data_IF_530365238566
#
_entry.id   IF_530365238566
#
_cell.length_a   1.000
_cell.length_b   1.000
_cell.length_c   1.000
_cell.angle_alpha   90.00
_cell.angle_beta   90.00
_cell.angle_gamma   90.00
#
_symmetry.space_group_name_H-M   'P 1'
#
loop_
_entity.id
_entity.type
_entity.pdbx_description
1 polymer ?
#
# COMPACT_ATOMS: atom_id res chain seq x y z
N UNK A 1 5.16 3.62 -13.88
CA UNK A 1 4.86 3.44 -12.54
C UNK A 1 4.45 1.74 -12.29
N UNK A 2 5.52 1.17 -11.42
CA UNK A 2 5.27 -0.62 -11.31
C UNK A 2 4.73 -0.23 -10.23
N UNK A 3 3.58 -0.19 -9.47
CA UNK A 3 2.86 -0.33 -8.73
C UNK A 3 1.20 -0.79 -8.90
N UNK A 4 0.81 -1.49 -7.74
CA UNK A 4 -0.95 -1.86 -8.01
C UNK A 4 -1.12 -1.89 -6.92
N UNK A 5 -1.69 -0.57 -6.39
CA UNK A 5 -2.58 -0.32 -5.11
C UNK A 5 -3.97 -0.79 -5.34
N UNK A 6 -4.38 -2.10 -4.66
CA UNK A 6 -5.45 -2.34 -4.43
C UNK A 6 -6.57 -1.86 -3.23
N UNK A 7 -7.87 -1.37 -3.11
CA UNK A 7 -8.38 -1.51 -2.24
C UNK A 7 -9.43 -2.31 -1.45
N UNK A 8 -9.21 -2.67 -0.35
CA UNK A 8 -10.13 -3.62 0.43
C UNK A 8 -10.84 -3.06 1.52
N UNK A 9 -12.08 -4.25 1.59
CA UNK A 9 -12.31 -3.79 3.16
C UNK A 9 -11.64 -3.68 4.42
N UNK A 10 -12.62 -3.49 5.49
CA UNK A 10 -11.69 -3.40 6.92
C UNK A 10 -10.64 -2.18 7.11
N UNK A 11 -10.67 -1.12 6.00
CA UNK A 11 -10.08 0.03 6.23
C UNK A 11 -8.45 -0.77 5.63
N UNK A 12 -8.53 -1.54 4.55
CA UNK A 12 -7.18 -2.31 4.79
C UNK A 12 -6.57 -2.04 3.08
N UNK A 13 -5.85 -1.47 2.67
CA UNK A 13 -5.33 -1.41 1.45
C UNK A 13 -4.01 -2.28 1.06
N UNK A 14 -4.05 -3.22 -0.36
CA UNK A 14 -2.50 -3.76 -0.65
C UNK A 14 -2.04 -3.15 -1.51
N UNK A 15 -0.50 -2.65 -1.58
CA UNK A 15 0.24 -2.46 -2.63
C UNK A 15 1.09 -3.33 -2.90
N UNK A 16 1.40 -3.55 -4.33
CA UNK A 16 2.12 -4.37 -5.07
C UNK A 16 3.29 -3.91 -5.70
N UNK A 17 4.30 -4.49 -5.48
CA UNK A 17 5.54 -3.76 -5.94
C UNK A 17 5.27 -5.05 -7.97
N UNK A 18 5.30 -4.25 -8.66
CA UNK A 18 5.08 -5.47 -9.97
C UNK A 18 6.38 -5.56 -10.83
N UNK A 19 7.54 -4.96 -10.38
CA UNK A 19 8.73 -5.17 -10.63
C UNK A 19 9.42 -6.78 -11.03
N UNK A 20 9.26 -7.34 -9.86
CA UNK A 20 9.45 -8.78 -9.71
C UNK A 20 9.15 -9.77 -9.96
N UNK A 21 8.48 -10.56 -10.64
CA UNK A 21 7.67 -11.51 -10.58
C UNK A 21 8.20 -13.08 -9.82
N UNK A 22 7.52 -13.65 -9.00
CA UNK A 22 8.17 -14.79 -8.68
C UNK A 22 7.19 -15.50 -9.31
N UNK A 23 7.54 -17.14 -9.96
CA UNK A 23 6.24 -18.28 -10.29
C UNK A 23 5.62 -18.90 -9.34
N UNK A 24 6.07 -18.99 -8.31
CA UNK A 24 5.27 -19.54 -6.92
C UNK A 24 5.04 -18.44 -6.04
N UNK A 25 5.82 -17.32 -5.68
CA UNK A 25 4.91 -16.08 -4.39
C UNK A 25 4.20 -15.18 -5.28
N UNK A 26 4.64 -14.82 -6.40
CA UNK A 26 3.60 -14.14 -7.37
C UNK A 26 4.73 -12.63 -7.39
N UNK A 27 3.95 -11.25 -7.06
CA UNK A 27 4.55 -9.66 -6.34
C UNK A 27 4.38 -9.64 -5.11
N UNK A 28 5.63 -9.20 -4.77
CA UNK A 28 5.90 -8.63 -3.43
C UNK A 28 4.64 -7.60 -3.15
N UNK A 29 4.13 -7.60 -1.67
CA UNK A 29 3.14 -6.32 -1.63
C UNK A 29 3.08 -6.12 0.11
N UNK A 30 2.63 -5.09 0.38
CA UNK A 30 2.49 -4.60 1.74
C UNK A 30 1.03 -4.47 2.25
N UNK A 31 0.76 -5.20 2.97
CA UNK A 31 -0.63 -4.80 3.72
C UNK A 31 -0.36 -3.81 4.27
N UNK A 32 -1.64 -3.00 4.45
CA UNK A 32 -1.56 -1.83 5.54
C UNK A 32 -2.51 -1.26 5.95
N UNK A 33 -2.97 -1.11 6.95
CA UNK A 33 -4.31 -0.30 7.09
C UNK A 33 -4.18 1.00 7.33
N UNK A 34 -5.48 2.08 6.71
CA UNK A 34 -5.66 2.99 6.50
C UNK A 34 -6.65 3.91 7.80
N UNK A 35 -5.76 4.14 8.74
CA UNK A 35 -6.09 4.59 9.80
C UNK A 35 -6.67 5.77 10.10
N UNK A 36 -7.61 6.54 10.47
CA UNK A 36 -7.95 8.12 10.66
C UNK A 36 -7.22 8.68 11.40
N UNK A 37 -6.00 8.46 11.76
CA UNK A 37 -5.12 8.90 13.10
C UNK A 37 -4.89 10.16 11.84
N UNK A 38 -5.01 11.72 12.56
CA UNK A 38 -4.23 12.64 12.86
C UNK A 38 -3.09 12.83 13.53
N UNK A 39 -1.79 13.51 13.60
CA UNK A 39 -0.86 13.59 14.48
C UNK A 39 -1.31 14.15 15.95
N UNK A 40 -2.64 14.60 15.88
CA UNK A 40 -3.07 15.24 16.96
C UNK A 40 -3.78 14.33 17.95
N UNK A 41 -4.19 13.04 17.40
CA UNK A 41 -5.30 12.62 18.10
C UNK A 41 -4.57 11.28 18.87
N UNK A 42 -3.27 11.38 18.80
CA UNK A 42 -2.84 9.94 19.61
C UNK A 42 -3.44 9.63 20.55
N UNK A 43 -4.25 9.92 21.44
CA UNK A 43 -5.07 9.81 22.63
C UNK A 43 -6.51 9.29 22.49
N UNK A 44 -6.90 9.09 20.86
CA UNK A 44 -8.18 9.04 20.63
C UNK A 44 -8.08 7.13 20.09
N UNK A 45 -9.29 6.25 20.44
CA UNK A 45 -9.54 5.18 19.70
C UNK A 45 -9.43 5.05 18.37
N UNK A 46 -8.25 4.13 17.93
CA UNK A 46 -7.87 4.20 16.11
C UNK A 46 -9.43 4.12 15.16
N UNK A 47 -10.04 5.03 15.09
CA UNK A 47 -11.28 4.67 14.08
C UNK A 47 -10.29 4.01 12.86
N UNK A 48 -10.83 3.27 11.97
CA UNK A 48 -10.36 2.85 10.59
C UNK A 48 -11.12 3.71 9.66
N UNK A 49 -10.45 3.76 8.56
CA UNK A 49 -10.92 4.67 7.47
C UNK A 49 -12.49 3.90 6.41
N UNK A 50 -13.02 2.68 7.54
CA UNK A 50 -13.77 1.97 6.59
C UNK A 50 -13.39 0.84 5.64
N UNK A 51 -14.29 0.63 4.76
CA UNK A 51 -14.08 0.44 3.39
C UNK A 51 -13.53 1.38 2.66
N UNK A 52 -11.85 1.15 2.02
CA UNK A 52 -11.66 1.16 0.98
C UNK A 52 -12.21 1.47 -0.09
N UNK A 53 -12.69 2.80 -1.00
CA UNK A 53 -13.21 2.87 -1.83
C UNK A 53 -12.30 3.07 -3.10
N UNK A 54 -11.50 4.19 -3.47
CA UNK A 54 -10.83 3.94 -4.21
C UNK A 54 -8.90 4.07 -3.51
N UNK A 55 -8.14 3.75 -4.59
CA UNK A 55 -6.20 4.20 -4.61
C UNK A 55 -6.12 5.22 -6.15
N UNK A 56 -5.79 5.91 -5.76
CA UNK A 56 -5.29 7.01 -7.12
C UNK A 56 -3.63 7.53 -6.65
N UNK A 57 -3.05 7.16 -7.81
CA UNK A 57 -1.45 7.41 -7.66
C UNK A 57 -2.23 9.28 -8.05
N UNK A 58 -1.10 9.73 -7.33
CA UNK A 58 -1.32 11.40 -7.74
C UNK A 58 -0.29 11.88 -9.07
N UNK A 59 -0.39 12.45 -9.78
CA UNK A 59 0.44 12.82 -10.40
C UNK A 59 2.15 13.44 -10.76
N UNK A 60 2.08 14.33 -9.76
CA UNK A 60 3.02 15.12 -9.08
C UNK A 60 4.37 14.17 -8.28
N UNK A 61 4.06 12.98 -8.07
CA UNK A 61 4.70 12.13 -7.65
C UNK A 61 4.55 10.59 -7.74
N UNK A 62 5.16 10.04 -8.73
CA UNK A 62 5.25 8.81 -9.01
C UNK A 62 5.53 7.57 -7.88
N UNK A 63 5.26 7.98 -6.48
CA UNK A 63 5.42 7.39 -5.84
C UNK A 63 4.26 7.78 -4.21
N UNK A 64 3.97 8.49 -4.60
CA UNK A 64 2.48 9.12 -3.89
C UNK A 64 1.45 8.64 -4.44
N UNK A 65 0.26 8.33 -3.68
CA UNK A 65 -1.51 8.34 -4.03
C UNK A 65 -2.20 8.58 -2.88
N UNK A 66 -3.39 8.97 -2.99
CA UNK A 66 -4.64 8.88 -2.37
C UNK A 66 -5.42 7.86 -1.99
N UNK A 67 -5.94 7.76 -0.64
CA UNK A 67 -6.69 6.53 -0.63
C UNK A 67 -8.40 7.48 -0.49
N UNK A 68 -9.22 6.81 -0.74
CA UNK A 68 -10.81 7.23 -0.38
C UNK A 68 -11.11 6.50 0.52
N UNK A 69 -11.41 6.20 2.30
CA UNK A 69 -12.02 5.83 2.73
C UNK A 69 -13.36 5.96 3.03
N UNK A 70 -14.15 5.18 3.26
CA UNK A 70 -15.64 4.85 3.43
C UNK A 70 -16.12 5.84 4.40
N UNK A 71 -15.50 6.62 5.53
CA UNK A 71 -15.67 7.72 6.21
C UNK A 71 -15.95 8.76 5.88
N UNK A 72 -15.69 9.03 4.56
CA UNK A 72 -15.25 10.32 3.46
C UNK A 72 -13.84 11.05 4.09
N UNK A 73 -12.87 10.32 4.21
CA UNK A 73 -11.24 10.67 4.87
C UNK A 73 -11.04 10.32 3.36
N UNK A 74 -9.88 11.02 3.00
CA UNK A 74 -8.74 11.21 2.15
C UNK A 74 -7.28 11.29 3.36
N UNK A 75 -6.62 9.97 2.48
CA UNK A 75 -5.41 9.50 3.15
C UNK A 75 -4.10 9.59 2.26
N UNK A 76 -3.26 10.23 2.39
CA UNK A 76 -2.20 10.30 1.41
C UNK A 76 -0.96 9.54 2.17
N UNK A 77 -0.66 9.01 0.93
CA UNK A 77 0.92 7.74 1.41
C UNK A 77 1.86 8.10 0.09
N UNK A 78 3.33 7.89 0.50
CA UNK A 78 4.21 7.31 -0.12
C UNK A 78 5.12 6.46 0.07
N UNK A 79 5.46 5.74 -1.10
CA UNK A 79 5.91 4.32 -1.19
C UNK A 79 8.09 4.72 -0.48
N UNK A 80 7.74 3.92 -0.07
CA UNK A 80 9.45 4.19 0.57
C UNK A 80 10.05 2.68 0.12
N UNK A 81 11.23 2.93 -0.42
CA UNK A 81 11.73 1.64 -1.89
C UNK A 81 12.45 1.10 -0.19
N UNK A 82 12.52 -0.12 -0.54
CA UNK A 82 13.38 -1.24 1.23
C UNK A 82 14.84 -1.07 -0.26
N UNK A 83 15.84 -1.66 1.26
CA UNK A 83 17.26 -1.08 0.89
C UNK A 83 17.72 -2.37 -1.01
N UNK A 84 16.90 -3.41 -0.57
CA UNK A 84 17.18 -4.07 -1.64
C UNK A 84 15.92 -4.67 -2.48
N UNK A 85 15.63 -4.25 -4.09
CA UNK A 85 14.27 -4.93 -4.45
C UNK A 85 13.92 -5.66 -4.86
N UNK A 86 15.25 -7.13 -5.18
CA UNK A 86 15.17 -7.76 -5.62
C UNK A 86 16.21 -8.74 -4.93
N UNK A 87 15.48 -9.87 -4.88
CA UNK A 87 16.69 -11.40 -3.99
C UNK A 87 16.44 -12.34 -4.90
N UNK A 88 17.14 -13.60 -4.44
CA UNK A 88 16.89 -14.57 -5.36
C UNK A 88 16.23 -15.38 -4.17
N UNK A 89 15.42 -16.27 -4.85
CA UNK A 89 14.53 -17.75 -3.74
C UNK A 89 15.98 -19.23 -3.52
N UNK A 90 15.15 -19.70 -2.78
CA UNK A 90 15.93 -20.96 -2.57
C UNK A 90 16.32 -21.79 -3.94
N UNK A 91 15.54 -21.69 -4.98
CA UNK A 91 15.13 -22.26 -6.52
C UNK A 91 16.23 -21.38 -7.41
N UNK A 92 16.67 -20.26 -7.12
CA UNK A 92 17.28 -19.28 -7.85
C UNK A 92 15.99 -18.37 -8.75
N UNK A 93 14.96 -18.41 -8.22
CA UNK A 93 14.17 -17.50 -9.07
C UNK A 93 14.22 -15.91 -8.28
N UNK A 94 13.69 -15.07 -8.76
CA UNK A 94 13.99 -13.54 -8.37
C UNK A 94 12.72 -13.20 -7.68
N UNK A 95 12.88 -12.90 -6.52
CA UNK A 95 12.10 -12.50 -6.16
C UNK A 95 11.77 -11.11 -5.70
N UNK A 96 10.60 -10.35 -5.39
CA UNK A 96 10.77 -8.82 -4.77
C UNK A 96 10.91 -8.13 -3.64
#
# INVERSE_FOLDING_TARGET
>A
MNKLAVSCLEATMIVYDMRTYNPTTGYSGCLEKVLTRGENQKNQPQGGAGTVWGCHFLPQNRDIWCTAGGSGGLFLHKYNYPMERETRDKNNNPVG
#
